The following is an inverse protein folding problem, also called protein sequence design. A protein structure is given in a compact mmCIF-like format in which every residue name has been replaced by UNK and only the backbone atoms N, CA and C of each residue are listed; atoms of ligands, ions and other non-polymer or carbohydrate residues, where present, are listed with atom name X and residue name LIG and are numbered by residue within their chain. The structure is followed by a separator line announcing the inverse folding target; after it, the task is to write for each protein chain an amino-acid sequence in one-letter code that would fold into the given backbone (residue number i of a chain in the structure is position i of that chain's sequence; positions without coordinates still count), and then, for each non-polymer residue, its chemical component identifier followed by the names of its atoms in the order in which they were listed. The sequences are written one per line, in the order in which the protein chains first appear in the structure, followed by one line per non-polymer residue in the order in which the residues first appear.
data_IF_644879703759
#
_entry.id   IF_644879703759
#
_cell.length_a   1.000
_cell.length_b   1.000
_cell.length_c   1.000
_cell.angle_alpha   90.00
_cell.angle_beta   90.00
_cell.angle_gamma   90.00
#
_symmetry.space_group_name_H-M   'P 1'
#
loop_
_entity.id
_entity.type
_entity.pdbx_description
1 polymer ?
#
# COMPACT_ATOMS: atom_id res chain seq x y z
N UNK A 1 -4.75 -3.04 10.85
CA UNK A 1 -6.41 -3.40 10.61
C UNK A 1 -7.21 -2.37 10.60
N UNK A 2 -6.90 -1.04 11.63
CA UNK A 2 -8.18 0.36 11.75
C UNK A 2 -8.61 0.51 10.15
N UNK A 3 -7.39 1.23 9.97
CA UNK A 3 -7.30 1.66 8.35
C UNK A 3 -8.08 1.10 7.48
N UNK A 4 -7.81 -0.32 7.13
CA UNK A 4 -8.36 -0.93 6.13
C UNK A 4 -9.16 -1.30 6.39
N UNK A 5 -9.79 -1.37 7.05
CA UNK A 5 -11.17 -1.79 7.56
C UNK A 5 -12.00 -0.05 7.37
N UNK A 6 -11.35 0.61 7.30
CA UNK A 6 -12.06 2.16 7.10
C UNK A 6 -12.34 2.68 5.64
N UNK A 7 -11.30 2.12 5.01
CA UNK A 7 -11.19 2.03 3.43
C UNK A 7 -12.12 1.03 2.69
N UNK A 8 -12.78 0.20 3.53
CA UNK A 8 -13.38 -0.76 2.45
C UNK A 8 -14.72 -0.34 1.92
N UNK A 9 -15.32 0.38 1.77
CA UNK A 9 -16.36 1.17 0.67
C UNK A 9 -15.64 1.45 -0.29
N UNK A 10 -14.59 2.30 -0.10
CA UNK A 10 -13.77 2.43 -1.45
C UNK A 10 -13.47 1.93 -2.01
N UNK A 11 -12.99 0.99 -1.48
CA UNK A 11 -12.64 -0.40 -2.07
C UNK A 11 -13.42 -0.57 -3.39
N UNK A 12 -14.76 -1.32 -2.57
CA UNK A 12 -15.79 -2.37 -2.83
C UNK A 12 -16.42 -1.43 -4.09
N UNK A 13 -16.23 -0.52 -3.59
CA UNK A 13 -17.20 1.26 -4.95
C UNK A 13 -15.86 1.10 -5.95
N UNK A 14 -14.71 1.43 -5.93
CA UNK A 14 -13.95 1.49 -6.82
C UNK A 14 -13.93 -0.18 -7.79
N UNK A 15 -13.89 -1.14 -7.04
CA UNK A 15 -13.63 -2.25 -7.88
C UNK A 15 -15.03 -2.55 -8.75
N UNK A 16 -16.24 -2.73 -8.08
CA UNK A 16 -17.87 -2.65 -8.77
C UNK A 16 -17.58 -2.00 -9.99
N UNK A 17 -17.16 -0.49 -9.93
CA UNK A 17 -17.16 0.32 -10.94
C UNK A 17 -16.33 -0.27 -12.45
N UNK A 18 -15.13 -0.72 -11.95
CA UNK A 18 -13.92 -1.17 -12.83
C UNK A 18 -14.65 -2.67 -13.10
N UNK A 19 -15.21 -3.60 -12.74
CA UNK A 19 -15.08 -4.80 -12.87
C UNK A 19 -16.74 -4.80 -13.75
N UNK A 20 -17.80 -3.58 -13.66
CA UNK A 20 -19.42 -3.75 -14.17
C UNK A 20 -18.81 -2.67 -15.75
N UNK A 21 -17.85 -2.07 -15.48
CA UNK A 21 -17.39 -1.12 -16.59
C UNK A 21 -16.55 -1.98 -17.82
N UNK A 22 -16.01 -2.96 -17.63
CA UNK A 22 -14.78 -3.78 -18.63
C UNK A 22 -15.34 -5.38 -18.54
N UNK A 23 -15.91 -5.85 -17.82
CA UNK A 23 -15.90 -7.55 -17.75
C UNK A 23 -15.16 -8.05 -18.02
N UNK A 24 -13.93 -8.36 -17.26
CA UNK A 24 -12.30 -8.82 -17.70
C UNK A 24 -12.39 -10.06 -17.87
N UNK A 25 -11.73 -11.20 -18.78
CA UNK A 25 -11.55 -12.37 -18.26
C UNK A 25 -10.30 -12.34 -17.37
N UNK A 26 -9.70 -11.68 -17.31
CA UNK A 26 -8.42 -11.83 -16.31
C UNK A 26 -8.17 -10.10 -15.77
N UNK A 27 -8.47 -10.39 -14.52
CA UNK A 27 -8.19 -9.26 -13.25
C UNK A 27 -6.90 -9.07 -12.80
N UNK A 28 -5.88 -8.46 -12.94
CA UNK A 28 -4.63 -7.93 -12.60
C UNK A 28 -4.84 -7.05 -11.29
N UNK A 29 -4.42 -7.83 -10.02
CA UNK A 29 -4.80 -6.54 -9.14
C UNK A 29 -2.96 -6.78 -8.21
N UNK A 30 -2.55 -5.28 -7.95
CA UNK A 30 -1.50 -5.06 -7.51
C UNK A 30 -1.69 -4.86 -6.36
N UNK A 31 -0.70 -5.16 -4.92
CA UNK A 31 -0.93 -4.83 -3.57
C UNK A 31 0.67 -3.61 -3.19
N UNK A 32 1.08 -2.61 -3.35
CA UNK A 32 1.96 -2.07 -3.41
C UNK A 32 2.40 -1.40 -1.90
N UNK A 33 3.43 -1.96 -1.07
CA UNK A 33 3.81 -2.51 0.22
C UNK A 33 3.12 -3.41 0.90
N UNK A 34 3.12 -4.60 0.57
CA UNK A 34 2.52 -5.58 0.60
C UNK A 34 2.90 -6.19 2.56
N UNK A 35 4.15 -6.17 2.58
CA UNK A 35 4.87 -6.50 3.64
C UNK A 35 4.79 -8.38 3.95
N UNK A 36 4.96 -8.37 5.44
CA UNK A 36 4.73 -9.93 5.21
C UNK A 36 3.88 -10.25 6.23
N UNK A 37 2.67 -9.23 7.02
CA UNK A 37 1.45 -9.47 7.72
C UNK A 37 0.33 -10.02 6.53
N UNK A 38 -0.43 -10.53 7.34
CA UNK A 38 -1.67 -11.25 7.07
C UNK A 38 -2.68 -9.93 6.20
N UNK A 39 -2.59 -9.02 6.19
CA UNK A 39 -3.41 -7.74 5.52
C UNK A 39 -3.35 -7.61 4.19
N UNK A 40 -2.19 -7.49 3.72
CA UNK A 40 -2.19 -7.63 1.96
C UNK A 40 -3.35 -9.03 1.63
N UNK A 41 -3.27 -10.10 2.28
CA UNK A 41 -4.30 -11.16 1.64
C UNK A 41 -5.91 -11.04 2.03
N UNK A 42 -5.81 -10.27 3.02
CA UNK A 42 -7.14 -9.83 3.39
C UNK A 42 -8.07 -8.71 2.51
N UNK A 43 -6.97 -8.09 2.14
CA UNK A 43 -7.49 -7.14 1.01
C UNK A 43 -7.89 -7.65 -0.35
N UNK A 44 -6.89 -9.03 -0.48
CA UNK A 44 -6.84 -9.54 -2.27
C UNK A 44 -8.27 -10.30 -2.13
N UNK A 45 -8.66 -10.64 -0.87
CA UNK A 45 -10.01 -11.59 -0.68
C UNK A 45 -11.29 -10.79 -0.61
N UNK A 46 -11.26 -9.71 -0.24
CA UNK A 46 -12.09 -8.60 -0.47
C UNK A 46 -12.81 -8.49 -1.61
N UNK A 47 -11.58 -7.90 -2.55
CA UNK A 47 -11.36 -7.87 -3.80
C UNK A 47 -12.12 -8.57 -4.79
N UNK A 48 -11.46 -9.72 -4.28
CA UNK A 48 -12.21 -11.02 -5.06
C UNK A 48 -13.33 -11.69 -4.65
N UNK A 49 -14.15 -11.56 -3.63
CA UNK A 49 -15.23 -11.72 -2.86
C UNK A 49 -16.10 -10.92 -3.45
N UNK A 50 -15.56 -9.64 -3.75
CA UNK A 50 -16.52 -8.24 -4.79
C UNK A 50 -17.29 -9.02 -6.00
N UNK A 51 -15.74 -9.17 -6.58
CA UNK A 51 -15.97 -9.58 -7.73
C UNK A 51 -16.54 -11.00 -7.78
N UNK A 52 -16.59 -11.89 -7.26
CA UNK A 52 -17.02 -12.94 -7.85
C UNK A 52 -18.95 -12.85 -7.70
N UNK A 53 -19.11 -11.90 -6.33
CA UNK A 53 -20.65 -11.52 -6.12
C UNK A 53 -20.94 -11.06 -7.01
N UNK A 54 -20.48 -10.37 -8.16
CA UNK A 54 -20.70 -9.13 -9.06
C UNK A 54 -20.45 -9.96 -10.63
N UNK A 55 -20.21 -11.49 -10.48
CA UNK A 55 -20.09 -12.10 -11.45
C UNK A 55 -21.61 -12.84 -11.39
N UNK A 56 -22.00 -13.24 -10.50
CA UNK A 56 -22.78 -14.01 -9.97
C UNK A 56 -24.54 -13.48 -10.09
N UNK A 57 -24.56 -11.74 -9.52
CA UNK A 57 -25.12 -10.99 -10.07
C UNK A 57 -25.49 -10.54 -11.56
N UNK A 58 -24.69 -10.47 -12.16
CA UNK A 58 -24.80 -10.17 -13.85
C UNK A 58 -24.28 -11.23 -14.65
N UNK A 59 -24.39 -12.32 -13.94
CA UNK A 59 -24.50 -13.98 -15.12
C UNK A 59 -23.44 -13.94 -15.75
N UNK A 60 -22.22 -13.86 -15.63
CA UNK A 60 -20.90 -13.68 -16.22
C UNK A 60 -19.65 -14.74 -15.43
N UNK A 61 -18.86 -15.09 -16.35
CA UNK A 61 -17.90 -15.81 -16.31
C UNK A 61 -16.97 -15.55 -15.02
N UNK A 62 -16.52 -15.96 -14.01
CA UNK A 62 -15.35 -15.67 -13.03
C UNK A 62 -14.02 -15.27 -13.94
N UNK A 63 -13.02 -14.21 -13.67
CA UNK A 63 -11.83 -13.86 -14.40
C UNK A 63 -11.05 -14.77 -13.68
N UNK A 64 -10.00 -14.94 -14.60
CA UNK A 64 -8.88 -15.12 -14.06
C UNK A 64 -7.89 -14.54 -13.07
N UNK A 65 -7.56 -14.73 -12.00
CA UNK A 65 -6.82 -13.45 -10.94
C UNK A 65 -5.67 -13.44 -11.27
N UNK A 66 -4.80 -12.39 -11.48
CA UNK A 66 -3.41 -12.44 -10.96
C UNK A 66 -3.06 -11.14 -10.07
N UNK A 67 -2.95 -11.69 -9.05
CA UNK A 67 -2.28 -10.98 -8.11
C UNK A 67 -0.91 -10.79 -7.71
N UNK A 68 -0.26 -9.59 -7.72
CA UNK A 68 1.24 -9.01 -8.06
C UNK A 68 1.26 -8.63 -6.20
N UNK A 69 2.14 -8.83 -5.11
CA UNK A 69 2.62 -8.26 -3.99
C UNK A 69 3.80 -7.99 -4.18
N UNK A 70 3.78 -6.33 -4.30
CA UNK A 70 4.61 -5.60 -4.53
C UNK A 70 5.55 -5.23 -2.98
N UNK A 71 6.87 -5.27 -2.80
CA UNK A 71 7.45 -4.37 -1.64
C UNK A 71 8.60 -4.05 -1.89
N UNK A 72 9.36 -3.67 -1.22
CA UNK A 72 11.15 -3.68 -1.21
C UNK A 72 12.04 -5.17 -1.11
N UNK A 73 12.75 -5.22 -1.92
CA UNK A 73 13.61 -6.57 -2.25
C UNK A 73 14.06 -7.07 -0.87
N UNK A 74 14.00 -6.38 0.72
CA UNK A 74 14.05 -6.68 1.67
C UNK A 74 13.16 -6.87 2.11
N UNK A 75 11.87 -7.35 2.02
CA UNK A 75 11.33 -8.24 2.30
C UNK A 75 10.81 -9.24 2.74
N UNK A 76 10.20 -9.80 3.39
CA UNK A 76 9.96 -11.48 3.76
C UNK A 76 9.12 -12.04 2.93
N UNK A 77 9.41 -12.05 1.56
CA UNK A 77 8.40 -12.57 0.33
C UNK A 77 8.41 -14.11 0.82
N UNK A 78 8.97 -14.80 1.51
CA UNK A 78 8.98 -16.43 1.90
C UNK A 78 7.92 -16.65 3.20
N UNK A 79 7.96 -15.56 3.78
CA UNK A 79 6.92 -16.02 4.90
C UNK A 79 5.18 -15.35 4.24
N UNK A 80 4.59 -14.81 3.56
CA UNK A 80 3.65 -14.19 2.43
C UNK A 80 3.92 -15.34 1.76
N UNK A 81 4.52 -16.08 1.14
CA UNK A 81 4.37 -17.38 0.35
C UNK A 81 3.89 -18.38 1.12
N UNK A 82 4.81 -18.95 2.33
CA UNK A 82 4.24 -19.91 3.00
C UNK A 82 2.69 -19.29 3.90
N UNK A 83 2.22 -18.48 3.80
CA UNK A 83 0.76 -18.42 4.12
C UNK A 83 -0.27 -18.16 3.04
N UNK A 84 0.07 -19.01 1.62
CA UNK A 84 -0.93 -18.46 0.68
C UNK A 84 -1.76 -19.96 0.72
N UNK A 85 -1.20 -20.57 1.02
CA UNK A 85 -2.42 -21.86 0.95
C UNK A 85 -3.30 -22.34 2.01
N UNK A 86 -3.02 -21.42 3.45
CA UNK A 86 -4.02 -21.56 4.20
C UNK A 86 -4.98 -20.25 3.81
N UNK A 87 -4.58 -19.33 3.12
CA UNK A 87 -5.55 -18.03 2.37
C UNK A 87 -6.02 -18.27 1.07
N UNK A 88 -5.93 -19.47 0.27
CA UNK A 88 -6.50 -20.06 -0.55
C UNK A 88 -7.95 -20.88 -0.29
N UNK A 89 -7.61 -21.63 1.14
CA UNK A 89 -8.90 -22.49 1.59
C UNK A 89 -9.33 -21.28 1.95
N UNK A 90 -9.44 -20.69 2.73
CA UNK A 90 -10.10 -19.83 3.08
C UNK A 90 -11.09 -19.09 2.37
N UNK A 91 -10.46 -18.64 1.22
CA UNK A 91 -11.17 -17.51 0.09
C UNK A 91 -12.10 -18.67 -0.33
N UNK A 92 -11.87 -19.88 -0.67
CA UNK A 92 -12.85 -21.04 -1.35
C UNK A 92 -13.64 -21.20 -0.31
N UNK A 93 -13.62 -21.62 0.75
CA UNK A 93 -14.79 -21.64 1.98
C UNK A 93 -15.52 -20.15 1.90
N UNK A 94 -15.24 -19.09 1.28
CA UNK A 94 -16.06 -17.69 2.21
C UNK A 94 -17.07 -18.26 0.64
N UNK A 95 -16.07 -18.13 -0.60
CA UNK A 95 -16.95 -18.31 -2.19
C UNK A 95 -17.47 -19.35 -2.24
N UNK A 96 -19.05 -19.64 -2.08
CA UNK A 96 -19.67 -20.91 -2.76
C UNK A 96 -19.24 -21.87 -3.71
N UNK A 97 -17.93 -22.36 -3.17
CA UNK A 97 -17.43 -23.87 -3.63
C UNK A 97 -17.72 -24.18 -5.46
N UNK A 98 -18.11 -23.64 -5.85
CA UNK A 98 -17.61 -24.33 -7.51
C UNK A 98 -17.21 -23.41 -8.59
N UNK A 99 -17.41 -21.83 -8.53
CA UNK A 99 -17.38 -21.09 -9.83
C UNK A 99 -15.94 -20.23 -9.50
N UNK A 100 -15.33 -19.70 -8.91
CA UNK A 100 -14.05 -19.04 -8.67
C UNK A 100 -13.23 -19.37 -9.61
N UNK A 101 -12.98 -18.40 -10.83
CA UNK A 101 -11.48 -18.42 -11.35
C UNK A 101 -9.95 -18.63 -10.89
N UNK A 102 -9.62 -19.09 -11.08
CA UNK A 102 -8.16 -19.59 -10.62
C UNK A 102 -7.38 -18.30 -10.13
N UNK A 103 -6.49 -18.25 -8.67
CA UNK A 103 -5.88 -17.02 -8.70
C UNK A 103 -4.30 -17.73 -8.35
N UNK A 104 -3.32 -17.12 -9.32
CA UNK A 104 -2.11 -16.60 -9.13
C UNK A 104 -1.13 -15.78 -8.54
N UNK A 105 -0.57 -15.84 -7.79
CA UNK A 105 0.38 -14.71 -7.00
C UNK A 105 1.34 -14.95 -7.32
N UNK A 106 2.13 -13.48 -7.26
CA UNK A 106 2.95 -13.35 -7.76
C UNK A 106 3.90 -12.55 -7.07
N UNK A 107 5.73 -12.51 -6.76
CA UNK A 107 6.02 -11.81 -5.77
C UNK A 107 6.68 -10.26 -6.50
N UNK A 108 6.69 -9.25 -6.54
CA UNK A 108 7.20 -8.63 -7.38
C UNK A 108 8.29 -7.54 -6.31
N UNK A 109 9.74 -7.95 -6.19
CA UNK A 109 10.80 -7.07 -5.47
C UNK A 109 11.08 -5.80 -6.14
N UNK A 110 11.07 -4.41 -5.70
CA UNK A 110 11.40 -3.45 -6.15
C UNK A 110 10.52 -2.14 -5.39
N UNK A 111 11.35 -1.17 -5.89
CA UNK A 111 10.33 0.25 -5.03
C UNK A 111 9.26 0.21 -5.89
N UNK A 112 8.79 0.74 -5.55
CA UNK A 112 6.88 1.18 -6.29
C UNK A 112 7.41 2.96 -6.35
N UNK A 113 8.51 3.51 -6.11
CA UNK A 113 9.15 4.42 -6.49
C UNK A 113 9.86 4.43 -7.69
N UNK A 114 9.82 3.45 -8.46
CA UNK A 114 10.14 3.24 -10.04
C UNK A 114 9.04 2.27 -10.76
N UNK A 115 9.16 1.95 -11.92
CA UNK A 115 8.96 1.09 -12.94
C UNK A 115 8.91 -0.30 -12.50
N UNK A 116 7.96 -1.23 -11.78
CA UNK A 116 7.73 -2.32 -11.01
C UNK A 116 6.97 -3.14 -12.55
N UNK A 117 5.86 -2.73 -13.30
CA UNK A 117 5.18 -3.72 -14.06
C UNK A 117 5.19 -3.61 -15.55
N UNK A 118 5.03 -4.00 -16.16
CA UNK A 118 5.41 -3.76 -18.27
C UNK A 118 4.02 -2.40 -18.28
N UNK A 119 3.75 -2.02 -19.54
CA UNK A 119 2.99 -0.74 -19.69
C UNK A 119 1.11 -1.79 -19.32
N UNK A 120 0.35 -0.73 -19.40
CA UNK A 120 -1.37 -1.16 -19.48
C UNK A 120 -1.41 -2.91 -18.63
N UNK A 121 -0.66 -3.37 -17.33
CA UNK A 121 -0.53 -4.48 -16.86
C UNK A 121 -1.47 -4.91 -15.93
N UNK A 122 -2.34 -3.84 -15.59
CA UNK A 122 -2.71 -3.90 -14.00
C UNK A 122 -4.14 -3.47 -14.12
N UNK A 123 -5.23 -4.01 -13.52
CA UNK A 123 -6.48 -3.28 -13.69
C UNK A 123 -6.68 -2.50 -12.26
N UNK A 124 -6.44 -3.27 -11.25
CA UNK A 124 -6.32 -2.45 -10.46
C UNK A 124 -5.35 -2.71 -8.96
N UNK A 125 -5.08 -0.83 -8.88
CA UNK A 125 -3.84 -1.01 -7.75
C UNK A 125 -4.37 -0.60 -6.59
N UNK A 126 -3.59 -1.74 -5.59
CA UNK A 126 -4.21 -0.78 -3.84
C UNK A 126 -2.61 -0.67 -3.30
N UNK A 127 -3.10 0.34 -2.86
CA UNK A 127 -1.75 0.69 -1.53
C UNK A 127 -2.48 1.35 -0.52
N UNK A 128 -2.21 0.65 1.06
CA UNK A 128 -2.35 1.09 2.36
C UNK A 128 -0.84 0.88 2.67
N UNK A 129 -0.87 1.95 3.80
CA UNK A 129 0.27 2.91 4.88
C UNK A 129 1.88 2.72 4.17
N UNK A 130 2.00 2.81 3.08
CA UNK A 130 3.05 2.42 2.37
C UNK A 130 3.81 3.85 2.04
N UNK A 131 3.27 4.59 0.80
CA UNK A 131 3.30 6.23 0.37
C UNK A 131 3.92 6.67 1.27
N UNK A 132 3.68 6.96 2.55
CA UNK A 132 3.97 7.54 3.74
C UNK A 132 5.49 7.42 3.58
N UNK A 133 6.46 5.91 3.33
CA UNK A 133 7.77 6.00 3.72
C UNK A 133 8.20 6.87 2.53
N UNK A 134 9.58 7.78 2.18
CA UNK A 134 9.58 8.50 1.72
C UNK A 134 11.09 7.69 0.87
N UNK A 135 11.17 7.38 -0.68
CA UNK A 135 12.36 7.29 -1.30
C UNK A 135 13.85 7.29 -0.62
N UNK A 136 14.32 8.16 -0.04
CA UNK A 136 15.49 8.61 0.95
C UNK A 136 15.19 9.76 2.03
N UNK A 137 15.92 9.66 2.95
CA UNK A 137 16.37 10.80 3.86
C UNK A 137 16.12 12.53 2.70
N UNK A 138 15.74 12.72 3.18
CA UNK A 138 15.72 14.72 1.92
C UNK A 138 17.18 15.14 2.25
N UNK A 139 17.40 15.53 1.56
CA UNK A 139 18.86 16.11 1.50
C UNK A 139 19.48 17.28 2.01
N UNK A 140 20.40 17.68 2.79
CA UNK A 140 20.81 18.69 3.59
C UNK A 140 20.23 19.22 4.84
N UNK A 141 19.42 18.04 5.75
CA UNK A 141 19.09 17.67 6.90
C UNK A 141 20.43 18.36 7.79
N UNK A 142 19.65 19.36 8.85
CA UNK A 142 20.66 19.35 10.05
C UNK A 142 19.40 19.49 10.78
N UNK A 143 19.44 18.12 11.18
CA UNK A 143 18.11 17.75 12.10
C UNK A 143 18.62 17.68 13.56
N UNK A 144 19.41 17.94 14.17
CA UNK A 144 20.50 17.68 15.70
C UNK A 144 19.03 17.47 16.71
N UNK A 145 19.50 15.74 17.42
CA UNK A 145 18.49 15.98 18.43
C UNK A 145 17.12 15.14 17.79
N UNK A 146 16.85 14.97 16.83
CA UNK A 146 15.64 14.46 16.50
C UNK A 146 15.80 13.44 14.95
N UNK A 147 14.83 12.75 14.95
CA UNK A 147 14.87 11.53 14.00
C UNK A 147 14.04 11.92 12.73
N UNK A 148 13.12 12.60 12.98
CA UNK A 148 12.07 13.61 12.13
C UNK A 148 11.66 14.93 12.42
N UNK A 149 10.53 15.52 11.87
CA UNK A 149 10.12 16.79 12.02
C UNK A 149 9.38 16.98 13.08
N UNK A 150 10.25 17.77 14.02
CA UNK A 150 9.87 17.94 15.75
C UNK A 150 9.40 19.62 15.73
N UNK A 151 9.19 19.86 16.77
CA UNK A 151 9.03 21.60 17.26
C UNK A 151 10.13 22.08 17.26
N UNK A 152 11.46 21.42 17.64
CA UNK A 152 13.07 21.68 17.98
C UNK A 152 13.19 22.01 16.26
N UNK A 153 12.89 21.04 15.77
CA UNK A 153 13.43 20.62 14.23
C UNK A 153 13.82 22.40 13.51
N UNK A 154 14.83 22.51 12.70
CA UNK A 154 15.13 24.19 11.60
C UNK A 154 14.03 24.45 11.01
N UNK A 155 13.51 25.17 10.53
CA UNK A 155 12.50 25.32 9.36
C UNK A 155 12.78 25.00 7.99
N UNK A 156 13.84 24.90 7.95
CA UNK A 156 13.94 23.76 6.74
C UNK A 156 13.48 22.42 6.43
N UNK A 157 13.62 21.77 7.75
CA UNK A 157 13.26 20.15 7.87
C UNK A 157 12.20 19.82 7.32
N UNK A 158 11.21 20.49 7.95
CA UNK A 158 9.93 20.07 7.29
C UNK A 158 9.61 20.17 5.52
N UNK A 159 9.74 21.39 4.99
CA UNK A 159 10.49 22.36 3.76
C UNK A 159 10.79 21.13 3.02
N UNK A 160 12.09 20.43 3.05
CA UNK A 160 12.53 19.43 2.61
C UNK A 160 12.09 18.16 2.38
N UNK A 161 11.50 17.37 3.74
CA UNK A 161 10.49 16.32 3.63
C UNK A 161 9.54 16.68 2.64
N UNK A 162 8.41 17.45 2.93
CA UNK A 162 7.32 17.96 2.01
C UNK A 162 7.88 18.09 0.70
N UNK A 163 8.67 18.67 0.16
CA UNK A 163 9.58 18.37 -1.21
C UNK A 163 10.04 16.78 -2.14
N UNK A 164 10.44 16.44 -0.50
CA UNK A 164 11.18 14.52 -1.35
C UNK A 164 9.79 13.92 -1.02
N UNK A 165 8.70 14.05 -0.49
CA UNK A 165 7.61 13.60 -0.59
C UNK A 165 6.63 13.56 -1.73
N UNK A 166 6.98 15.21 -2.04
CA UNK A 166 6.17 15.79 -3.50
C UNK A 166 6.73 15.02 -4.46
N UNK A 167 8.11 15.00 -4.35
CA UNK A 167 9.11 13.97 -5.98
C UNK A 167 8.47 12.78 -5.44
N UNK A 168 8.41 12.46 -5.05
CA UNK A 168 8.32 10.68 -4.56
C UNK A 168 6.41 10.35 -5.12
N UNK A 169 5.68 10.93 -4.31
CA UNK A 169 4.51 10.86 -5.00
C UNK A 169 4.12 11.03 -6.43
N UNK A 170 5.16 12.54 -7.05
CA UNK A 170 4.85 12.21 -8.16
C UNK A 170 5.32 11.35 -8.90
N UNK A 171 6.37 10.54 -8.91
CA UNK A 171 7.20 9.31 -9.62
C UNK A 171 6.28 8.31 -9.62
N UNK A 172 5.65 7.90 -8.44
CA UNK A 172 4.96 7.21 -7.87
C UNK A 172 3.74 7.15 -9.13
N UNK A 173 2.84 8.46 -9.20
CA UNK A 173 1.59 8.61 -10.52
C UNK A 173 2.10 8.81 -11.21
N UNK A 174 3.19 8.84 -11.78
CA UNK A 174 3.57 8.57 -12.84
C UNK A 174 3.88 7.01 -13.84
N UNK A 175 4.31 6.61 -13.08
CA UNK A 175 4.85 5.31 -13.33
C UNK A 175 3.55 4.00 -12.89
N UNK A 176 2.52 4.16 -12.07
CA UNK A 176 1.40 3.70 -12.31
C UNK A 176 0.41 4.21 -12.72
N UNK A 177 0.65 5.53 -13.97
CA UNK A 177 -0.20 5.77 -14.65
C UNK A 177 0.11 5.04 -15.90
N UNK A 178 1.61 4.42 -16.06
CA UNK A 178 2.17 3.86 -17.45
C UNK A 178 1.68 2.22 -17.04
N UNK A 179 1.20 1.93 -15.95
CA UNK A 179 1.70 0.53 -15.70
C UNK A 179 -0.16 0.15 -15.36
N UNK A 180 -1.09 1.35 -15.16
CA UNK A 180 -2.65 0.54 -15.14
C UNK A 180 -3.07 1.11 -16.72
N UNK A 181 -3.56 0.15 -17.09
CA UNK A 181 -5.16 -0.20 -18.60
C UNK A 181 -5.75 1.18 -18.31
N UNK A 182 -6.45 1.08 -19.52
CA UNK A 182 -7.35 2.46 -19.49
C UNK A 182 -8.48 1.65 -19.08
N UNK A 183 -9.07 2.76 -18.34
CA UNK A 183 -10.16 2.39 -16.97
C UNK A 183 -10.16 1.96 -15.87
N UNK A 184 -8.47 1.33 -15.82
CA UNK A 184 -8.07 1.51 -14.35
C UNK A 184 -8.04 1.77 -13.20
N UNK A 185 -8.57 1.33 -11.70
CA UNK A 185 -8.56 2.01 -10.96
C UNK A 185 -7.47 1.80 -9.91
N UNK A 186 -7.19 2.86 -9.41
CA UNK A 186 -6.10 2.77 -7.69
C UNK A 186 -6.93 3.31 -6.84
N UNK A 187 -6.77 2.70 -5.31
CA UNK A 187 -6.80 3.07 -4.29
C UNK A 187 -5.75 2.81 -3.36
N UNK A 188 -5.91 4.13 -2.46
CA UNK A 188 -4.86 4.35 -2.25
C UNK A 188 -4.80 4.99 -0.66
N UNK A 189 -4.46 4.30 0.38
CA UNK A 189 -4.50 4.78 1.98
C UNK A 189 -3.51 5.24 2.42
N UNK A 190 -3.15 6.65 3.03
CA UNK A 190 -1.88 7.21 3.39
C UNK A 190 -2.51 7.72 4.44
N UNK A 191 -1.31 7.69 6.07
CA UNK A 191 -0.97 8.63 7.28
C UNK A 191 -0.86 9.84 6.56
N UNK A 192 -1.97 10.90 6.97
CA UNK A 192 -2.14 12.61 6.78
C UNK A 192 -2.22 13.19 7.51
N UNK A 193 -1.97 14.33 7.87
CA UNK A 193 -2.68 15.18 9.71
C UNK A 193 -3.89 16.01 9.02
N UNK A 194 -4.45 16.60 9.70
CA UNK A 194 -5.13 17.36 9.77
C UNK A 194 -5.32 18.51 9.89
N UNK A 195 -4.14 19.11 10.80
CA UNK A 195 -3.34 20.24 10.75
C UNK A 195 -2.40 20.86 9.38
N UNK A 196 -2.57 21.94 9.46
CA UNK A 196 -1.50 22.71 8.51
C UNK A 196 0.31 22.58 8.97
N UNK A 197 0.50 22.28 10.74
CA UNK A 197 1.56 22.44 10.76
C UNK A 197 1.68 21.17 11.06
N UNK A 198 3.26 20.92 10.60
CA UNK A 198 4.25 20.09 10.22
C UNK A 198 4.55 19.27 11.75
N UNK A 199 4.18 20.23 12.59
CA UNK A 199 5.08 19.71 14.09
C UNK A 199 3.38 19.21 14.79
N UNK A 200 2.35 19.19 14.72
CA UNK A 200 1.40 19.04 15.12
C UNK A 200 1.35 17.15 15.50
N UNK A 201 1.58 17.19 16.94
CA UNK A 201 1.70 16.39 17.87
C UNK A 201 0.69 14.82 17.26
N UNK A 202 -0.64 15.42 16.93
CA UNK A 202 -1.63 14.22 17.39
C UNK A 202 -2.09 12.91 16.93
N UNK A 203 -0.85 12.80 15.34
CA UNK A 203 -1.15 11.97 14.59
C UNK A 203 -0.38 10.95 13.80
N UNK A 204 1.30 11.80 14.01
CA UNK A 204 2.27 11.20 13.43
C UNK A 204 3.51 11.61 14.14
N UNK A 205 3.68 12.92 14.42
CA UNK A 205 5.00 13.28 15.00
C UNK A 205 4.98 12.93 16.41
N UNK A 206 4.17 11.76 17.05
CA UNK A 206 4.53 11.87 18.54
C UNK A 206 5.29 10.52 18.58
N UNK A 207 4.72 9.46 17.94
CA UNK A 207 5.69 8.08 17.48
C UNK A 207 7.35 8.28 17.39
N UNK A 208 7.57 9.22 16.60
CA UNK A 208 8.60 9.56 16.27
C UNK A 208 9.23 10.61 17.26
N UNK A 209 8.93 11.60 18.02
CA UNK A 209 9.30 12.12 19.03
C UNK A 209 9.53 11.40 20.22
N UNK A 210 8.66 10.99 20.22
CA UNK A 210 8.94 10.37 21.95
C UNK A 210 9.70 8.67 21.57
N UNK A 211 10.32 8.17 20.33
CA UNK A 211 11.56 7.28 19.78
C UNK A 211 13.12 8.57 19.79
N UNK A 212 12.39 9.68 19.54
CA UNK A 212 13.74 10.51 19.41
C UNK A 212 13.96 10.62 20.88
N UNK A 213 13.07 11.14 21.57
CA UNK A 213 13.53 11.30 23.62
C UNK A 213 14.36 10.06 23.76
N UNK A 214 13.41 8.93 23.13
CA UNK A 214 14.41 7.38 24.13
C UNK A 214 15.67 7.46 23.91
N UNK A 215 15.60 7.70 22.26
CA UNK A 215 16.90 7.48 21.98
C UNK A 215 18.36 8.52 22.29
N UNK A 216 18.07 9.93 22.46
CA UNK A 216 18.50 10.92 23.12
C UNK A 216 19.20 10.28 24.38
N UNK A 217 18.19 9.62 25.71
CA UNK A 217 18.38 9.79 26.85
C UNK A 217 19.30 8.54 26.75
N UNK A 218 19.22 7.43 25.95
CA UNK A 218 20.25 6.23 25.78
C UNK A 218 21.66 7.14 25.12
N UNK A 219 21.90 7.96 24.74
CA UNK A 219 23.17 8.60 23.84
C UNK A 219 23.43 9.36 25.60
N UNK A 220 22.86 9.88 26.32
CA UNK A 220 23.54 10.91 27.25
C UNK A 220 23.40 9.50 28.76
N UNK A 221 23.22 8.58 28.62
CA UNK A 221 24.15 7.16 29.75
C UNK A 221 25.05 6.76 28.89
N UNK A 222 25.73 6.89 27.64
CA UNK A 222 26.91 6.01 27.33
C UNK A 222 27.92 7.68 27.42
N UNK A 223 27.97 8.94 27.54
CA UNK A 223 28.46 10.59 27.55
C UNK A 223 29.17 10.14 29.24
N UNK A 224 28.39 9.25 29.80
CA UNK A 224 28.99 9.30 31.76
C UNK A 224 30.23 8.30 31.59
#
# INVERSE_FOLDING_TARGET
EKAISLTKSIREEAITSLFSETLPRSLAIADLGCSCGPNTLSVVSEIVIVVEKLCQQLNCSSPEYKIFLNDLSGNDFNSVFKSLDSFKVKLLDEIIKSEMGPCYFFGVPGSFYGRIFPNRSLDFVHSSYSLHWLSKVPEGLDNKGNIYISNTSPSNVSKAYYKQFQRDLSIFLKCRAEELVEGGRMVLTILGRRNDDPCDTEYCCDDWELLATALNDLVLQVEK
#
